data_IF_181936565135
#
_entry.id   IF_181936565135
#
_cell.length_a   1.000
_cell.length_b   1.000
_cell.length_c   1.000
_cell.angle_alpha   90.00
_cell.angle_beta   90.00
_cell.angle_gamma   90.00
#
_symmetry.space_group_name_H-M   'P 1'
#
loop_
_entity.id
_entity.type
_entity.pdbx_description
1 polymer ?
#
# COMPACT_ATOMS: atom_id res chain seq x y z
N UNK A 1 -22.79 -47.73 -3.46
CA UNK A 1 -22.81 -46.06 -3.00
C UNK A 1 -21.36 -45.98 -2.43
N UNK A 2 -21.20 -44.69 -2.51
CA UNK A 2 -19.71 -44.09 -2.96
C UNK A 2 -20.02 -42.55 -1.72
N UNK A 3 -18.56 -42.16 -1.43
CA UNK A 3 -18.67 -40.81 -0.73
C UNK A 3 -18.21 -39.68 -1.67
N UNK A 4 -18.39 -38.54 -1.87
CA UNK A 4 -17.54 -37.52 -2.72
C UNK A 4 -16.24 -37.42 -1.97
N UNK A 5 -14.97 -37.36 -2.41
CA UNK A 5 -14.19 -37.07 -1.98
C UNK A 5 -13.49 -35.98 -1.32
N UNK A 6 -14.36 -34.71 -0.83
CA UNK A 6 -14.20 -33.18 0.00
C UNK A 6 -14.76 -33.37 1.33
N UNK A 7 -16.02 -33.45 0.79
CA UNK A 7 -16.80 -33.41 1.60
C UNK A 7 -17.75 -34.32 2.10
N UNK A 8 -17.36 -35.98 1.86
CA UNK A 8 -17.88 -36.84 2.18
C UNK A 8 -19.21 -36.99 1.97
N UNK A 9 -19.84 -36.40 1.07
CA UNK A 9 -21.26 -36.85 0.41
C UNK A 9 -21.46 -38.08 -0.12
N UNK A 10 -22.91 -38.59 0.35
CA UNK A 10 -23.41 -39.57 -0.43
C UNK A 10 -23.82 -39.68 -1.82
N UNK A 11 -23.22 -40.53 -2.37
CA UNK A 11 -22.91 -40.95 -3.88
C UNK A 11 -24.06 -41.80 -4.26
N UNK A 12 -25.33 -41.83 -4.71
CA UNK A 12 -26.22 -43.13 -5.14
C UNK A 12 -26.13 -43.84 -6.72
N UNK A 13 -26.10 -44.49 -6.81
CA UNK A 13 -25.84 -44.95 -8.18
C UNK A 13 -27.17 -46.03 -7.81
N UNK A 14 -27.83 -46.08 -9.22
CA UNK A 14 -29.08 -46.53 -10.32
C UNK A 14 -29.68 -48.19 -9.35
N UNK A 15 -28.93 -48.25 -8.41
CA UNK A 15 -29.44 -49.50 -7.65
C UNK A 15 -29.64 -49.36 -6.19
N UNK A 16 -28.84 -48.27 -5.86
CA UNK A 16 -29.06 -48.09 -4.31
C UNK A 16 -30.87 -47.56 -4.13
N UNK A 17 -30.72 -47.90 -2.98
CA UNK A 17 -32.12 -47.16 -2.04
C UNK A 17 -31.53 -45.97 -1.35
N UNK A 18 -32.22 -45.02 -1.54
CA UNK A 18 -31.93 -43.34 -0.99
C UNK A 18 -32.87 -43.29 0.51
N UNK A 19 -32.11 -43.37 1.27
CA UNK A 19 -32.68 -43.27 2.63
C UNK A 19 -32.61 -41.48 3.03
N UNK A 20 -33.90 -40.90 3.56
CA UNK A 20 -33.94 -39.67 3.76
C UNK A 20 -32.75 -39.06 5.15
N UNK A 21 -32.78 -40.25 6.00
CA UNK A 21 -31.58 -40.01 6.78
C UNK A 21 -30.21 -39.95 6.10
N UNK A 22 -29.41 -40.51 4.74
CA UNK A 22 -28.69 -40.40 4.22
C UNK A 22 -28.76 -38.92 3.26
N UNK A 23 -29.59 -38.60 3.19
CA UNK A 23 -30.24 -37.67 2.14
C UNK A 23 -29.78 -36.23 3.47
N UNK A 24 -30.31 -36.14 4.68
CA UNK A 24 -30.21 -35.20 5.43
C UNK A 24 -28.56 -34.87 6.39
N UNK A 25 -27.86 -36.55 6.50
CA UNK A 25 -26.57 -36.53 6.48
C UNK A 25 -26.00 -35.51 5.68
N UNK A 26 -26.43 -35.32 4.26
CA UNK A 26 -25.69 -34.78 3.11
C UNK A 26 -26.06 -33.45 3.24
N UNK A 27 -27.44 -32.66 3.60
CA UNK A 27 -27.47 -31.92 4.12
C UNK A 27 -27.09 -30.78 5.39
N UNK A 28 -26.46 -31.72 6.46
CA UNK A 28 -26.14 -30.79 7.45
C UNK A 28 -24.65 -30.91 7.04
N UNK A 29 -24.14 -32.07 6.34
CA UNK A 29 -22.67 -31.57 6.25
C UNK A 29 -22.32 -30.31 4.74
N UNK A 30 -22.89 -30.02 4.18
CA UNK A 30 -23.38 -29.65 3.22
C UNK A 30 -23.98 -27.28 3.89
N UNK A 31 -24.45 -27.58 4.65
CA UNK A 31 -24.95 -26.54 5.59
C UNK A 31 -23.80 -26.43 6.61
N UNK A 32 -22.96 -26.99 7.40
CA UNK A 32 -21.78 -27.07 8.33
C UNK A 32 -20.38 -26.90 7.41
N UNK A 33 -20.30 -26.94 6.54
CA UNK A 33 -19.50 -26.55 5.19
C UNK A 33 -19.46 -24.96 4.56
N UNK A 34 -20.65 -24.64 4.76
CA UNK A 34 -21.45 -23.39 3.99
C UNK A 34 -21.10 -22.18 5.55
N UNK A 35 -21.29 -22.54 6.04
CA UNK A 35 -21.47 -21.82 7.41
C UNK A 35 -20.11 -21.75 7.63
N UNK A 36 -19.14 -22.63 7.83
CA UNK A 36 -18.06 -22.59 8.02
C UNK A 36 -16.97 -21.61 7.27
N UNK A 37 -17.37 -21.83 5.31
CA UNK A 37 -16.88 -21.12 4.98
C UNK A 37 -16.79 -19.42 4.68
N UNK A 38 -18.42 -19.35 5.38
CA UNK A 38 -18.97 -17.76 5.48
C UNK A 38 -18.25 -17.20 7.12
N UNK A 39 -17.96 -17.99 7.88
CA UNK A 39 -17.39 -18.03 9.29
C UNK A 39 -15.84 -17.66 8.99
N UNK A 40 -15.30 -18.01 7.77
CA UNK A 40 -13.99 -17.81 7.25
C UNK A 40 -13.86 -16.69 6.35
N UNK A 41 -14.29 -16.34 5.82
CA UNK A 41 -14.83 -15.08 4.72
C UNK A 41 -14.67 -13.55 5.74
N UNK A 42 -15.61 -13.63 7.18
CA UNK A 42 -15.96 -12.78 7.91
C UNK A 42 -15.12 -12.85 8.63
N UNK A 43 -13.86 -13.63 9.59
CA UNK A 43 -12.69 -13.86 9.83
C UNK A 43 -11.67 -12.73 9.10
N UNK A 44 -11.59 -13.54 8.19
CA UNK A 44 -10.44 -12.40 6.36
C UNK A 44 -10.72 -11.08 6.35
N UNK A 45 -11.86 -10.87 6.23
CA UNK A 45 -12.82 -9.10 6.71
C UNK A 45 -12.26 -8.75 7.85
N UNK A 46 -12.05 -9.19 8.68
CA UNK A 46 -12.13 -8.51 9.93
C UNK A 46 -10.34 -8.23 10.38
N UNK A 47 -9.24 -9.21 9.68
CA UNK A 47 -7.97 -9.16 9.42
C UNK A 47 -7.24 -7.97 8.74
N UNK A 48 -8.28 -7.99 7.53
CA UNK A 48 -7.86 -7.04 6.11
C UNK A 48 -8.48 -5.65 6.60
N UNK A 49 -9.33 -5.51 7.75
CA UNK A 49 -9.66 -4.61 8.00
C UNK A 49 -8.32 -3.99 9.51
N UNK A 50 -7.81 -4.55 9.72
CA UNK A 50 -6.98 -4.96 11.05
C UNK A 50 -5.97 -4.33 10.15
N UNK A 51 -5.12 -4.74 9.19
CA UNK A 51 -3.83 -4.73 8.61
C UNK A 51 -3.44 -3.19 7.70
N UNK A 52 -4.28 -2.15 8.65
CA UNK A 52 -3.70 -0.56 7.65
C UNK A 52 -3.94 -0.83 6.30
N UNK A 53 -4.92 -0.67 5.74
CA UNK A 53 -5.09 -0.77 4.62
C UNK A 53 -4.21 0.23 3.47
N UNK A 54 -2.95 0.55 3.44
CA UNK A 54 -2.31 1.38 2.24
C UNK A 54 -1.99 0.88 0.56
N UNK A 55 -2.10 1.62 -0.24
CA UNK A 55 -1.45 1.65 -1.58
C UNK A 55 -0.31 2.13 -1.02
N UNK A 56 0.49 1.54 -1.97
CA UNK A 56 1.98 1.49 -2.19
C UNK A 56 2.34 2.31 -3.64
N UNK A 57 2.66 3.38 -3.48
CA UNK A 57 2.89 4.05 -5.26
C UNK A 57 4.53 4.40 -4.97
N UNK A 58 4.41 4.16 -6.53
CA UNK A 58 6.18 3.89 -6.69
C UNK A 58 6.05 5.26 -8.41
N UNK A 59 7.22 6.40 -8.37
CA UNK A 59 7.57 6.56 -9.21
C UNK A 59 8.56 7.30 -9.60
N UNK A 60 9.17 8.05 -10.54
CA UNK A 60 10.36 8.93 -10.57
C UNK A 60 9.60 10.56 -11.05
N UNK A 61 10.95 11.26 -11.13
CA UNK A 61 10.55 12.35 -11.50
C UNK A 61 12.20 12.99 -12.19
N UNK A 62 12.09 13.97 -13.22
CA UNK A 62 13.68 14.44 -13.14
C UNK A 62 13.53 15.93 -12.81
N UNK A 63 14.24 16.23 -11.53
CA UNK A 63 14.49 17.90 -11.71
C UNK A 63 15.03 18.62 -12.51
N UNK A 64 14.83 20.28 -11.98
CA UNK A 64 14.53 21.15 -13.03
C UNK A 64 15.64 22.03 -12.67
N UNK A 65 16.21 21.99 -11.85
CA UNK A 65 16.83 22.91 -11.27
C UNK A 65 16.50 24.23 -10.21
N UNK A 66 15.08 24.67 -10.51
CA UNK A 66 14.45 25.52 -10.07
C UNK A 66 14.33 25.03 -8.40
N UNK A 67 14.23 26.01 -7.35
CA UNK A 67 14.72 25.76 -5.74
C UNK A 67 13.65 27.14 -5.57
N UNK A 68 13.44 27.28 -3.88
CA UNK A 68 12.86 27.98 -3.09
C UNK A 68 11.31 28.05 -3.21
N UNK A 69 10.72 28.82 -1.96
CA UNK A 69 9.65 29.06 -2.21
C UNK A 69 8.12 29.28 -3.53
N UNK A 70 8.85 30.56 -4.50
CA UNK A 70 8.35 30.46 -5.15
C UNK A 70 8.24 29.11 -6.14
N UNK A 71 9.25 28.10 -6.19
CA UNK A 71 9.50 27.17 -6.92
C UNK A 71 9.48 25.88 -6.17
N UNK A 72 8.06 25.59 -5.47
CA UNK A 72 8.00 24.36 -5.15
C UNK A 72 7.97 22.73 -5.79
N UNK A 73 8.82 21.85 -5.36
CA UNK A 73 8.43 20.70 -5.85
C UNK A 73 7.40 19.80 -5.14
N UNK A 74 6.50 19.36 -6.26
CA UNK A 74 5.44 18.64 -5.38
C UNK A 74 5.20 17.79 -6.37
N UNK A 75 4.58 16.88 -5.66
CA UNK A 75 3.93 15.27 -5.92
C UNK A 75 2.67 15.13 -5.72
N UNK A 76 1.74 14.56 -6.81
CA UNK A 76 0.15 14.61 -6.67
C UNK A 76 -0.45 13.25 -7.02
N UNK A 77 -0.95 12.63 -6.09
CA UNK A 77 -1.49 11.22 -6.17
C UNK A 77 -3.38 10.98 -6.36
N UNK A 78 -3.28 10.15 -6.51
CA UNK A 78 -4.27 9.22 -6.26
C UNK A 78 -5.41 9.81 -5.30
N UNK A 79 -4.79 9.88 -3.83
CA UNK A 79 -5.35 9.79 -2.49
C UNK A 79 -4.55 10.42 -1.69
N UNK A 80 -5.13 10.42 -0.55
CA UNK A 80 -4.47 11.36 0.43
C UNK A 80 -3.23 10.79 1.23
N UNK A 81 -2.00 10.70 0.38
CA UNK A 81 -0.26 10.71 0.83
C UNK A 81 -0.52 10.76 2.76
N UNK A 82 0.27 9.53 3.26
CA UNK A 82 -0.04 9.87 4.86
C UNK A 82 2.45 9.79 4.86
N UNK A 83 2.55 9.04 3.83
CA UNK A 83 4.26 9.10 3.74
C UNK A 83 4.19 9.44 2.37
N UNK A 84 5.63 9.85 1.97
CA UNK A 84 6.09 10.26 0.72
C UNK A 84 7.90 10.12 1.22
N UNK A 85 8.90 9.00 0.54
CA UNK A 85 9.92 9.03 0.99
C UNK A 85 10.53 9.36 -0.88
N UNK A 86 11.85 10.35 -1.06
CA UNK A 86 12.38 10.96 -2.19
C UNK A 86 13.67 10.06 -2.20
N UNK A 87 14.17 9.86 -2.88
CA UNK A 87 15.71 9.90 -2.93
C UNK A 87 16.09 9.62 -4.56
N UNK A 88 17.48 10.56 -4.29
CA UNK A 88 17.79 10.38 -5.73
C UNK A 88 18.67 9.31 -6.20
N UNK A 89 18.39 8.96 -7.63
CA UNK A 89 19.10 7.40 -8.72
C UNK A 89 20.49 7.51 -8.72
N UNK A 90 20.98 8.70 -8.88
CA UNK A 90 22.59 9.15 -9.48
C UNK A 90 22.81 9.99 -8.46
N UNK A 91 23.70 9.45 -7.42
CA UNK A 91 24.49 10.03 -6.37
C UNK A 91 25.83 9.85 -6.64
N UNK A 92 26.76 10.39 -7.94
CA UNK A 92 28.19 10.07 -7.72
C UNK A 92 29.08 10.31 -6.44
N UNK A 93 28.33 10.40 -5.45
CA UNK A 93 28.68 10.61 -4.19
C UNK A 93 27.94 9.33 -3.63
N UNK A 94 28.48 7.74 -3.13
CA UNK A 94 28.33 7.23 -2.16
C UNK A 94 27.14 7.21 -1.14
N UNK A 95 26.49 8.26 -0.82
CA UNK A 95 25.64 8.92 0.33
C UNK A 95 24.28 8.64 0.28
N UNK A 96 23.58 7.88 0.91
CA UNK A 96 22.17 7.68 0.75
C UNK A 96 21.29 8.81 1.50
N UNK A 97 21.23 9.68 -0.39
CA UNK A 97 20.51 11.06 -0.33
C UNK A 97 19.08 10.92 -0.69
N UNK A 98 17.97 11.18 0.69
CA UNK A 98 16.95 10.80 0.76
C UNK A 98 15.98 11.85 2.33
N UNK A 99 15.18 12.05 1.46
CA UNK A 99 14.14 12.83 1.74
C UNK A 99 12.75 12.35 2.40
N UNK A 100 12.30 11.95 4.02
CA UNK A 100 11.22 11.34 4.50
C UNK A 100 10.17 12.44 4.74
N UNK A 101 9.15 12.75 4.83
CA UNK A 101 7.95 13.56 4.82
C UNK A 101 6.92 12.76 4.98
N UNK A 102 6.43 12.97 6.50
CA UNK A 102 5.32 12.06 7.11
C UNK A 102 4.36 13.32 7.27
N UNK A 103 3.03 12.93 6.61
CA UNK A 103 1.86 13.67 7.00
C UNK A 103 1.57 14.49 7.86
N UNK A 104 0.97 15.91 8.26
CA UNK A 104 0.88 16.61 9.61
C UNK A 104 2.30 17.03 9.93
N UNK A 105 3.56 16.72 9.19
CA UNK A 105 4.30 17.59 9.46
C UNK A 105 4.86 18.58 8.64
N UNK A 106 5.37 20.23 9.80
CA UNK A 106 5.43 20.98 8.22
C UNK A 106 6.89 21.03 7.88
N UNK A 107 7.80 20.40 8.14
CA UNK A 107 9.34 20.16 7.71
C UNK A 107 9.77 18.76 7.28
N UNK A 108 10.53 18.23 7.09
CA UNK A 108 11.57 17.13 6.63
C UNK A 108 12.72 17.27 6.61
N UNK A 109 13.52 16.09 7.25
CA UNK A 109 14.72 15.93 7.00
C UNK A 109 15.07 15.34 5.94
N UNK A 110 15.99 15.89 5.06
CA UNK A 110 17.22 15.37 3.99
C UNK A 110 18.53 14.92 4.63
N UNK A 111 19.02 13.95 4.53
CA UNK A 111 19.91 13.72 4.38
C UNK A 111 21.38 13.07 3.78
N UNK A 112 22.19 13.95 3.60
CA UNK A 112 23.31 13.59 2.82
C UNK A 112 24.60 12.98 3.35
N UNK A 113 24.91 11.73 3.34
CA UNK A 113 26.33 11.34 4.51
C UNK A 113 26.02 12.27 6.04
N UNK A 114 26.98 12.76 6.04
CA UNK A 114 27.38 13.42 7.40
C UNK A 114 26.48 15.20 7.25
N UNK A 115 25.79 15.02 6.18
CA UNK A 115 25.00 16.56 6.27
C UNK A 115 23.89 16.46 5.68
N UNK A 116 22.59 17.05 7.28
CA UNK A 116 21.36 17.39 6.96
C UNK A 116 20.35 18.47 7.38
N UNK A 117 19.80 18.97 6.24
CA UNK A 117 19.39 19.93 6.36
C UNK A 117 17.77 19.82 5.70
N UNK A 118 16.93 20.71 6.27
CA UNK A 118 15.60 20.89 6.71
C UNK A 118 14.93 21.85 5.56
N UNK A 119 14.07 20.50 4.79
CA UNK A 119 12.89 21.37 3.98
C UNK A 119 11.52 21.94 4.41
N UNK A 120 11.22 22.71 3.85
CA UNK A 120 9.63 23.28 4.38
C UNK A 120 8.64 22.48 3.55
N UNK A 121 7.50 21.78 4.41
CA UNK A 121 6.76 20.67 3.45
C UNK A 121 5.48 20.86 3.99
N UNK A 122 4.42 21.37 2.74
CA UNK A 122 2.95 21.86 2.69
C UNK A 122 2.24 20.09 2.10
N UNK A 123 1.24 19.82 2.71
CA UNK A 123 0.42 18.93 2.76
C UNK A 123 -0.97 19.47 1.56
N UNK A 124 -1.84 18.48 0.64
CA UNK A 124 -2.87 18.87 0.16
C UNK A 124 -3.20 17.76 0.44
N UNK A 125 -5.30 17.64 0.05
CA UNK A 125 -5.65 16.64 -0.06
C UNK A 125 -5.09 15.03 -0.94
N UNK A 126 -4.66 15.36 -1.94
CA UNK A 126 -3.82 14.47 -2.92
C UNK A 126 -1.90 14.51 -3.23
N UNK A 127 -1.90 16.01 -2.33
CA UNK A 127 -0.21 15.86 -2.96
C UNK A 127 0.72 16.53 -1.54
N UNK A 128 2.03 16.08 -1.40
CA UNK A 128 2.83 16.75 -0.82
C UNK A 128 3.40 17.95 -1.47
N UNK A 129 4.23 18.94 -1.31
CA UNK A 129 5.06 19.84 -1.80
C UNK A 129 6.24 20.11 -1.04
N UNK A 130 7.13 20.79 -1.28
CA UNK A 130 8.44 21.28 -0.39
C UNK A 130 9.18 21.90 -0.97
N UNK A 131 10.30 22.90 -0.01
CA UNK A 131 10.99 23.59 -0.69
C UNK A 131 11.94 23.88 0.01
N UNK A 132 13.25 24.15 -0.62
CA UNK A 132 14.81 24.51 0.07
C UNK A 132 15.22 25.71 -0.39
N UNK A 133 16.22 26.28 0.27
CA UNK A 133 17.01 27.27 -0.50
C UNK A 133 17.74 27.19 -1.97
N UNK A 134 17.99 25.76 -1.93
CA UNK A 134 19.08 25.19 -3.36
C UNK A 134 18.29 24.00 -3.85
N UNK A 135 18.52 23.78 -5.49
CA UNK A 135 18.26 22.49 -5.38
C UNK A 135 17.96 21.57 -5.70
N UNK A 136 19.46 20.91 -4.84
CA UNK A 136 20.27 20.12 -4.51
C UNK A 136 19.59 19.60 -3.33
N UNK A 137 19.44 20.51 -2.05
CA UNK A 137 18.95 20.48 -0.99
C UNK A 137 17.46 20.11 -1.19
N UNK A 138 16.73 20.38 -2.32
CA UNK A 138 15.17 20.73 -2.76
C UNK A 138 14.87 19.18 -3.34
N UNK A 139 16.12 18.69 -3.33
CA UNK A 139 15.75 17.50 -4.72
C UNK A 139 15.63 18.02 -5.66
N UNK A 140 15.83 18.48 -6.37
CA UNK A 140 15.36 19.37 -8.20
C UNK A 140 16.78 19.71 -8.67
N UNK A 141 17.95 19.32 -8.64
CA UNK A 141 19.15 19.35 -8.95
C UNK A 141 18.51 19.09 -10.47
N UNK A 142 19.48 20.03 -11.43
CA UNK A 142 18.97 19.80 -13.13
C UNK A 142 19.25 18.82 -13.63
N UNK A 143 18.49 17.66 -14.35
CA UNK A 143 18.73 16.50 -14.73
C UNK A 143 18.55 15.36 -14.19
N UNK A 144 18.33 15.67 -12.90
CA UNK A 144 19.09 14.77 -11.70
C UNK A 144 17.74 13.80 -11.55
N UNK A 145 17.35 12.34 -11.63
CA UNK A 145 16.56 11.56 -11.72
C UNK A 145 16.25 11.06 -10.41
N UNK A 146 15.13 11.43 -9.62
CA UNK A 146 14.76 10.96 -8.25
C UNK A 146 13.64 10.13 -8.16
N UNK A 147 13.73 9.01 -7.29
CA UNK A 147 12.25 8.00 -7.34
C UNK A 147 11.92 8.41 -5.67
N UNK A 148 10.27 8.17 -5.99
CA UNK A 148 9.60 8.14 -4.86
C UNK A 148 9.01 7.11 -4.71
N UNK A 149 8.66 6.58 -2.79
CA UNK A 149 7.79 5.75 -2.40
C UNK A 149 6.82 6.56 -1.78
N UNK A 150 5.39 6.75 -2.15
CA UNK A 150 4.32 7.11 -1.49
C UNK A 150 3.59 5.87 -0.75
N UNK A 151 2.68 5.89 0.94
CA UNK A 151 1.71 5.77 1.28
C UNK A 151 0.25 6.14 1.04
N UNK A 152 -0.53 5.80 0.49
CA UNK A 152 -1.59 5.78 0.34
C UNK A 152 -3.12 5.17 0.95
N UNK A 153 -3.66 5.34 2.41
CA UNK A 153 -4.63 4.50 2.89
C UNK A 153 -5.69 4.74 1.77
N UNK A 154 -6.45 3.27 1.60
CA UNK A 154 -7.60 2.90 1.00
C UNK A 154 -8.82 2.80 1.60
N UNK A 155 -8.63 3.00 2.22
CA UNK A 155 -9.88 3.06 3.60
C UNK A 155 -9.84 3.60 4.59
N UNK A 156 -10.91 4.80 5.02
CA UNK A 156 -11.42 5.33 6.23
C UNK A 156 -13.01 5.37 5.82
#
# INVERSE_FOLDING_TARGET
>A
MENTSKYGLKRWDGGDRILHTEFNDNWDKIDTALKSSADGVAALQTALASCGNCKIVYGTYTGNGKYGSANPNKLTFSGKPVLVIVQAQNNSTNYDFHLRMIRGCGWAVGDRGNYSYTNSVAWGENFVSWTNDDAETQFNLQNSVYSYIALIPTGA
#
